data_IF_166232180638
#
_entry.id   IF_166232180638
#
_cell.length_a   1.000
_cell.length_b   1.000
_cell.length_c   1.000
_cell.angle_alpha   90.00
_cell.angle_beta   90.00
_cell.angle_gamma   90.00
#
_symmetry.space_group_name_H-M   'P 1'
#
loop_
_entity.id
_entity.type
_entity.pdbx_description
1 polymer ?
#
# COMPACT_ATOMS: atom_id res chain seq x y z
N UNK A 1 13.12 -60.10 -32.75
CA UNK A 1 12.93 -59.08 -31.13
C UNK A 1 12.02 -58.10 -31.44
N UNK A 2 10.91 -58.03 -31.09
CA UNK A 2 9.89 -57.35 -31.02
C UNK A 2 10.04 -56.11 -30.08
N UNK A 3 10.07 -54.90 -30.18
CA UNK A 3 10.42 -53.93 -29.03
C UNK A 3 9.33 -53.48 -28.37
N UNK A 4 9.05 -53.95 -27.33
CA UNK A 4 7.49 -52.93 -27.03
C UNK A 4 7.80 -51.49 -26.13
N UNK A 5 8.06 -50.71 -27.48
CA UNK A 5 7.65 -49.26 -26.97
C UNK A 5 6.60 -48.80 -25.94
N UNK A 6 6.55 -48.90 -24.75
CA UNK A 6 5.82 -48.77 -23.59
C UNK A 6 5.75 -46.83 -23.78
N UNK A 7 4.37 -46.45 -24.44
CA UNK A 7 4.39 -44.82 -24.25
C UNK A 7 4.32 -44.93 -23.16
N UNK A 8 4.56 -44.10 -22.04
CA UNK A 8 4.15 -44.06 -20.67
C UNK A 8 3.32 -42.56 -20.75
N UNK A 9 1.81 -42.91 -20.84
CA UNK A 9 0.96 -41.86 -20.78
C UNK A 9 1.53 -40.60 -19.71
N UNK A 10 0.99 -39.34 -20.21
CA UNK A 10 1.26 -38.77 -19.21
C UNK A 10 0.72 -38.13 -18.40
N UNK A 11 0.43 -38.68 -16.87
CA UNK A 11 -1.04 -38.31 -16.40
C UNK A 11 -0.73 -36.52 -15.47
N UNK A 12 -1.56 -35.88 -15.75
CA UNK A 12 -1.64 -34.89 -15.42
C UNK A 12 -3.06 -35.04 -14.73
N UNK A 13 -2.87 -33.72 -13.55
CA UNK A 13 -4.11 -33.78 -12.41
C UNK A 13 -5.07 -33.12 -12.78
N UNK A 14 -6.36 -33.94 -12.23
CA UNK A 14 -7.45 -33.23 -12.56
C UNK A 14 -7.50 -31.82 -12.25
N UNK A 15 -8.55 -30.92 -12.73
CA UNK A 15 -8.72 -29.62 -12.26
C UNK A 15 -10.15 -28.90 -12.62
N UNK A 16 -10.94 -29.14 -11.61
CA UNK A 16 -12.17 -28.08 -12.18
C UNK A 16 -12.40 -26.89 -11.89
N UNK A 17 -13.18 -26.23 -12.41
CA UNK A 17 -12.88 -24.28 -12.02
C UNK A 17 -14.04 -24.44 -11.08
N UNK A 18 -15.21 -25.03 -11.36
CA UNK A 18 -16.70 -24.92 -10.49
C UNK A 18 -16.71 -25.62 -9.76
N UNK A 19 -15.45 -26.36 -9.10
CA UNK A 19 -15.49 -27.08 -7.60
C UNK A 19 -16.43 -26.27 -6.47
N UNK A 20 -17.41 -26.67 -6.07
CA UNK A 20 -18.30 -26.65 -4.86
C UNK A 20 -17.51 -27.41 -3.65
N UNK A 21 -17.55 -26.29 -2.88
CA UNK A 21 -16.69 -26.70 -1.42
C UNK A 21 -18.42 -26.74 -0.67
N UNK A 22 -18.37 -27.78 0.21
CA UNK A 22 -19.77 -27.96 1.36
C UNK A 22 -19.60 -27.09 2.15
N UNK A 23 -18.15 -26.21 2.90
CA UNK A 23 -18.14 -25.33 3.71
C UNK A 23 -16.99 -24.35 2.57
N UNK A 24 -17.12 -23.53 2.92
CA UNK A 24 -16.34 -22.03 2.10
C UNK A 24 -14.94 -22.44 3.35
N UNK A 25 -13.96 -21.78 2.79
CA UNK A 25 -13.13 -21.61 3.47
C UNK A 25 -13.23 -20.68 4.23
N UNK A 26 -12.08 -20.49 5.38
CA UNK A 26 -12.41 -19.22 5.92
C UNK A 26 -10.93 -18.39 5.47
N UNK A 27 -11.80 -17.22 5.36
CA UNK A 27 -9.65 -16.44 4.82
C UNK A 27 -9.36 -16.38 5.27
N UNK A 28 -9.16 -16.47 6.56
CA UNK A 28 -7.81 -16.77 7.86
C UNK A 28 -7.06 -17.87 7.02
N UNK A 29 -7.64 -19.11 6.98
CA UNK A 29 -6.64 -20.74 6.54
C UNK A 29 -6.37 -20.38 5.36
N UNK A 30 -7.25 -19.47 4.59
CA UNK A 30 -5.83 -19.16 3.17
C UNK A 30 -4.58 -18.51 3.10
N UNK A 31 -4.90 -17.79 4.22
CA UNK A 31 -3.46 -17.09 4.24
C UNK A 31 -2.58 -18.23 5.22
N UNK A 32 -1.52 -18.23 4.35
CA UNK A 32 0.23 -18.46 5.76
C UNK A 32 0.34 -17.52 6.85
N UNK A 33 0.65 -18.52 7.92
CA UNK A 33 1.09 -17.60 9.42
C UNK A 33 1.99 -16.91 9.11
N UNK A 34 3.04 -17.04 8.38
CA UNK A 34 4.38 -15.93 8.20
C UNK A 34 4.04 -14.73 7.18
N UNK A 35 2.86 -14.78 6.62
CA UNK A 35 2.48 -14.16 5.74
C UNK A 35 2.69 -12.69 5.86
N UNK A 36 3.23 -11.15 4.88
CA UNK A 36 3.34 -10.47 5.83
C UNK A 36 2.52 -9.08 5.97
N UNK A 37 0.76 -9.97 5.26
CA UNK A 37 -0.54 -8.88 5.45
C UNK A 37 -0.92 -9.06 6.87
N UNK A 38 0.06 -10.43 7.74
CA UNK A 38 -0.19 -10.67 9.48
C UNK A 38 0.60 -9.67 9.89
N UNK A 39 2.00 -9.22 9.82
CA UNK A 39 2.69 -8.72 10.38
C UNK A 39 2.14 -6.71 9.84
N UNK A 40 1.56 -6.54 8.81
CA UNK A 40 0.68 -5.30 8.53
C UNK A 40 -0.24 -5.15 9.50
N UNK A 41 -0.86 -6.11 10.00
CA UNK A 41 -2.37 -6.08 10.18
C UNK A 41 -2.30 -5.89 11.97
N UNK A 42 -1.44 -6.77 12.51
CA UNK A 42 -1.05 -6.70 13.99
C UNK A 42 -0.49 -5.76 14.33
N UNK A 43 0.84 -4.69 13.56
CA UNK A 43 1.39 -3.63 13.18
C UNK A 43 0.59 -2.45 13.47
N UNK A 44 -0.89 -2.17 13.04
CA UNK A 44 -2.13 -1.18 12.65
C UNK A 44 -2.89 -1.62 14.06
N UNK A 45 -3.06 -2.94 14.61
CA UNK A 45 -3.61 -3.13 15.69
C UNK A 45 -3.27 -2.36 16.61
N UNK A 46 -1.43 -2.00 16.81
CA UNK A 46 -1.11 -1.80 18.17
C UNK A 46 -1.42 -0.26 18.10
N UNK A 47 -1.28 0.11 16.84
CA UNK A 47 -1.22 1.77 16.54
C UNK A 47 -2.25 2.69 16.95
N UNK A 48 -1.90 4.01 17.99
CA UNK A 48 -2.75 4.80 18.34
C UNK A 48 -3.53 5.81 16.74
N UNK A 49 -4.52 5.53 16.77
CA UNK A 49 -5.29 6.43 15.72
C UNK A 49 -6.40 7.36 16.00
N UNK A 50 -5.88 7.52 17.76
CA UNK A 50 -6.94 8.65 18.26
C UNK A 50 -7.31 9.40 17.44
N UNK A 51 -6.41 10.19 16.99
CA UNK A 51 -6.50 11.64 15.83
C UNK A 51 -7.06 11.71 14.97
N UNK A 52 -6.89 10.26 14.11
CA UNK A 52 -7.66 9.88 12.55
C UNK A 52 -9.01 9.82 12.94
N UNK A 53 -9.57 9.07 13.89
CA UNK A 53 -11.03 8.07 14.40
C UNK A 53 -11.60 10.23 14.87
N UNK A 54 -11.10 10.85 15.85
CA UNK A 54 -11.49 11.97 15.88
C UNK A 54 -12.02 13.16 15.28
N UNK A 55 -10.86 12.99 13.66
CA UNK A 55 -11.49 13.52 12.12
C UNK A 55 -12.53 13.31 11.93
N UNK A 56 -13.71 11.81 12.36
CA UNK A 56 -14.44 12.15 11.93
C UNK A 56 -15.80 12.84 12.60
N UNK A 57 -16.78 13.42 11.43
CA UNK A 57 -17.75 13.97 11.93
C UNK A 57 -19.08 12.47 12.38
N UNK A 58 -19.50 13.15 13.54
CA UNK A 58 -20.70 11.93 14.31
C UNK A 58 -21.68 12.15 13.08
N UNK A 59 -22.27 11.54 12.94
CA UNK A 59 -24.03 11.49 12.28
C UNK A 59 -23.74 10.75 11.03
N UNK A 60 -24.86 10.81 9.96
CA UNK A 60 -24.94 10.19 8.46
C UNK A 60 -24.76 8.73 8.70
N UNK A 61 -24.69 8.43 7.25
CA UNK A 61 -24.42 6.94 7.36
C UNK A 61 -23.24 6.07 7.48
N UNK A 62 -23.16 4.96 7.99
CA UNK A 62 -22.15 4.31 8.32
C UNK A 62 -20.76 4.20 7.50
N UNK A 63 -19.86 4.87 7.94
CA UNK A 63 -18.19 4.74 7.55
C UNK A 63 -17.38 3.90 7.88
N UNK A 64 -16.59 3.47 7.08
CA UNK A 64 -15.76 2.44 6.82
C UNK A 64 -14.78 2.18 8.15
N UNK A 65 -14.81 1.36 9.07
CA UNK A 65 -13.49 1.93 10.23
C UNK A 65 -12.27 2.27 9.74
N UNK A 66 -11.84 3.51 10.25
CA UNK A 66 -10.27 4.29 9.84
C UNK A 66 -9.08 2.89 9.81
N UNK A 67 -8.64 2.26 10.89
CA UNK A 67 -8.18 1.42 11.20
C UNK A 67 -8.41 0.30 10.23
N UNK A 68 -9.23 -0.39 9.52
CA UNK A 68 -9.39 -1.56 8.48
C UNK A 68 -8.92 -0.37 7.52
N UNK A 69 -8.91 0.71 7.08
CA UNK A 69 -8.86 1.66 5.74
C UNK A 69 -7.20 1.70 5.59
N UNK A 70 -6.77 1.78 6.98
CA UNK A 70 -5.13 2.01 7.06
C UNK A 70 -4.40 0.95 7.09
N UNK A 71 -5.60 -0.53 7.18
CA UNK A 71 -4.50 -1.99 7.21
C UNK A 71 -4.36 -2.09 5.38
N UNK A 72 -5.51 -1.64 4.70
CA UNK A 72 -5.53 -2.06 3.22
C UNK A 72 -4.48 -1.03 2.46
N UNK A 73 -4.53 0.55 2.88
CA UNK A 73 -3.37 1.54 2.55
C UNK A 73 -1.92 0.87 2.69
N UNK A 74 -1.57 0.88 3.93
CA UNK A 74 -0.30 0.35 4.20
C UNK A 74 0.11 -1.28 3.40
N UNK A 75 -0.64 -1.99 3.24
CA UNK A 75 -0.39 -2.79 2.50
C UNK A 75 -0.37 -2.83 1.41
N UNK A 76 -1.31 -2.31 0.40
CA UNK A 76 -1.13 -1.89 -0.71
C UNK A 76 0.27 -1.33 -1.09
N UNK A 77 0.52 -0.17 -0.40
CA UNK A 77 1.97 0.32 -0.50
C UNK A 77 2.95 -1.00 -0.61
N UNK A 78 3.10 -2.04 0.79
CA UNK A 78 3.95 -2.76 0.54
C UNK A 78 3.89 -3.88 -0.89
N UNK A 79 2.91 -4.01 -1.30
CA UNK A 79 2.36 -4.73 -2.82
C UNK A 79 2.69 -3.27 -4.03
N UNK A 80 3.75 -2.36 -3.55
CA UNK A 80 3.65 -1.45 -4.57
C UNK A 80 2.61 -0.74 -5.43
N UNK A 81 1.11 -0.73 -5.06
CA UNK A 81 -0.11 -0.75 -5.19
C UNK A 81 -0.62 0.92 -4.98
N UNK A 82 -0.24 1.97 -5.78
CA UNK A 82 -0.16 3.22 -4.73
C UNK A 82 -1.92 3.68 -5.45
N UNK A 83 -2.46 3.52 -6.94
CA UNK A 83 -3.62 3.91 -7.27
C UNK A 83 -4.87 3.29 -6.45
N UNK A 84 -5.72 4.40 -6.33
CA UNK A 84 -6.51 3.99 -5.30
C UNK A 84 -7.54 3.22 -5.91
N UNK A 85 -7.49 3.21 -7.21
CA UNK A 85 -8.88 2.11 -8.26
C UNK A 85 -8.11 0.84 -8.05
N UNK A 86 -6.92 0.93 -8.41
CA UNK A 86 -5.80 -0.69 -8.16
C UNK A 86 -6.34 -0.83 -6.76
N UNK A 87 -6.05 -0.40 -5.72
CA UNK A 87 -6.24 -1.01 -4.55
C UNK A 87 -8.11 -1.20 -4.26
N UNK A 88 -9.34 -0.52 -4.86
CA UNK A 88 -10.38 -1.01 -4.43
C UNK A 88 -10.65 -2.09 -5.15
N UNK A 89 -9.89 -2.53 -6.69
CA UNK A 89 -10.00 -3.53 -7.61
C UNK A 89 -9.61 -4.98 -6.59
N UNK A 90 -8.06 -4.51 -5.80
CA UNK A 90 -7.95 -5.48 -5.15
C UNK A 90 -8.63 -6.07 -3.98
N UNK A 91 -9.38 -5.13 -3.43
CA UNK A 91 -10.24 -5.42 -2.81
C UNK A 91 -11.38 -6.51 -2.74
N UNK A 92 -11.54 -6.51 -4.10
CA UNK A 92 -12.46 -7.40 -4.64
C UNK A 92 -11.93 -9.16 -5.18
N UNK A 93 -10.61 -8.85 -5.78
CA UNK A 93 -9.93 -9.99 -6.69
C UNK A 93 -8.92 -10.82 -5.78
N UNK A 94 -8.61 -10.23 -4.38
CA UNK A 94 -7.31 -10.64 -3.99
C UNK A 94 -7.88 -10.52 -2.16
N UNK A 95 -6.95 -12.21 -2.11
CA UNK A 95 -7.85 -12.87 -0.80
C UNK A 95 -6.92 -12.01 0.55
N UNK A 96 -6.09 -11.31 0.46
CA UNK A 96 -4.93 -10.66 1.21
C UNK A 96 -5.92 -9.65 1.90
N UNK A 97 -6.27 -8.24 0.75
CA UNK A 97 -7.02 -7.16 0.60
C UNK A 97 -8.73 -8.14 1.34
N UNK A 98 -8.91 -9.13 1.09
CA UNK A 98 -10.51 -9.06 1.55
C UNK A 98 -10.44 -9.68 3.01
N UNK A 99 -8.93 -10.26 3.64
CA UNK A 99 -8.83 -10.91 5.00
C UNK A 99 -8.83 -9.30 5.78
N UNK A 100 -7.91 -8.79 5.28
CA UNK A 100 -7.86 -7.34 6.40
C UNK A 100 -8.77 -6.65 6.39
N UNK A 101 -9.96 -6.61 5.50
CA UNK A 101 -11.30 -6.15 4.98
C UNK A 101 -12.65 -6.57 5.99
N UNK A 102 -12.26 -7.68 6.54
CA UNK A 102 -13.79 -8.78 6.54
C UNK A 102 -14.02 -9.16 5.08
N UNK A 103 -13.60 -8.76 4.12
CA UNK A 103 -14.84 -8.37 2.91
C UNK A 103 -15.54 -7.45 2.95
N UNK A 104 -15.16 -6.46 3.25
CA UNK A 104 -16.19 -4.80 2.99
C UNK A 104 -15.34 -4.64 2.34
N UNK A 105 -15.99 -4.05 0.98
CA UNK A 105 -15.29 -3.55 -0.69
C UNK A 105 -15.30 -2.16 -0.62
N UNK A 106 -14.46 -1.24 0.44
CA UNK A 106 -14.74 -0.07 0.13
C UNK A 106 -14.18 0.62 -1.22
N UNK A 107 -14.55 1.79 -2.29
CA UNK A 107 -14.70 2.38 -2.91
C UNK A 107 -13.30 3.01 -3.39
N UNK A 108 -12.81 3.46 -4.34
CA UNK A 108 -11.90 4.21 -4.46
C UNK A 108 -11.90 5.80 -3.97
N UNK A 109 -12.74 6.18 -3.80
CA UNK A 109 -12.82 7.85 -3.22
C UNK A 109 -13.15 7.65 -1.66
N UNK A 110 -13.50 6.86 -0.91
CA UNK A 110 -13.23 6.41 0.16
C UNK A 110 -11.81 6.13 0.31
N UNK A 111 -10.46 6.09 -0.24
CA UNK A 111 -9.52 5.41 0.00
C UNK A 111 -8.71 6.54 -0.17
N UNK A 112 -9.39 7.40 -1.22
CA UNK A 112 -8.45 8.75 -1.54
C UNK A 112 -8.88 9.69 -0.68
N UNK A 113 -10.03 9.86 -0.12
CA UNK A 113 -10.53 10.73 0.99
C UNK A 113 -9.59 10.52 2.20
N UNK A 114 -9.07 9.18 2.52
CA UNK A 114 -8.49 9.01 4.03
C UNK A 114 -7.06 9.28 3.58
N UNK A 115 -6.04 9.45 2.88
CA UNK A 115 -5.18 9.16 2.20
C UNK A 115 -5.07 11.10 2.34
N UNK A 116 -5.77 11.97 1.69
CA UNK A 116 -5.73 13.34 1.12
C UNK A 116 -6.28 13.89 1.84
N UNK A 117 -7.51 13.82 3.06
CA UNK A 117 -7.70 14.31 4.17
C UNK A 117 -7.30 14.12 5.63
N UNK A 118 -7.76 12.86 5.84
CA UNK A 118 -7.11 12.56 7.26
C UNK A 118 -6.05 12.09 7.86
N UNK A 119 -5.09 11.46 6.99
CA UNK A 119 -3.44 11.11 7.20
C UNK A 119 -2.70 12.31 7.24
N UNK A 120 -2.91 13.20 6.53
CA UNK A 120 -2.10 14.53 5.99
C UNK A 120 -1.34 15.04 7.09
N UNK A 121 -1.93 15.22 8.38
CA UNK A 121 -1.44 15.19 9.15
C UNK A 121 -0.75 14.44 10.48
N UNK A 122 -0.86 13.03 10.01
CA UNK A 122 -0.70 12.09 11.09
C UNK A 122 0.25 11.12 10.29
N UNK A 123 0.50 11.14 8.83
CA UNK A 123 1.68 10.45 8.08
C UNK A 123 2.76 10.20 9.12
N UNK A 124 3.78 11.30 9.61
CA UNK A 124 4.89 10.86 9.86
C UNK A 124 4.69 10.33 11.04
N UNK A 125 3.64 10.52 12.19
CA UNK A 125 3.60 9.93 13.51
C UNK A 125 3.23 8.49 13.44
N UNK A 126 2.44 8.15 12.46
CA UNK A 126 2.17 6.68 11.87
C UNK A 126 3.48 5.85 11.39
N UNK A 127 4.53 6.55 10.71
CA UNK A 127 5.79 6.06 9.78
C UNK A 127 6.85 5.89 10.78
N UNK A 128 7.01 6.90 11.84
CA UNK A 128 7.60 6.68 12.92
C UNK A 128 7.80 5.80 13.65
N UNK A 129 6.18 5.22 14.27
CA UNK A 129 4.99 3.90 14.91
C UNK A 129 5.72 3.16 14.17
N UNK A 130 5.72 3.10 12.91
CA UNK A 130 5.90 1.54 11.74
C UNK A 130 7.66 1.48 11.84
N UNK A 131 8.46 2.64 11.88
CA UNK A 131 9.69 2.11 12.65
C UNK A 131 10.25 1.91 13.70
N UNK A 132 9.90 2.26 14.57
CA UNK A 132 9.88 1.76 16.20
C UNK A 132 9.14 0.30 16.92
N UNK A 133 8.35 -0.27 15.70
CA UNK A 133 7.72 -1.28 15.70
C UNK A 133 8.55 -2.47 15.14
N UNK A 134 9.09 -1.95 13.67
CA UNK A 134 9.76 -3.01 13.27
C UNK A 134 11.57 -3.02 13.88
N UNK A 135 12.05 -2.20 14.44
CA UNK A 135 13.29 -1.78 15.34
C UNK A 135 12.74 -2.97 16.60
N UNK A 136 11.75 -2.72 17.21
CA UNK A 136 11.49 -3.39 18.58
C UNK A 136 10.83 -4.96 18.43
N UNK A 137 10.81 -5.32 16.93
CA UNK A 137 9.87 -6.57 16.34
C UNK A 137 11.37 -7.63 16.25
N UNK A 138 12.44 -6.68 16.13
CA UNK A 138 13.96 -7.35 15.57
C UNK A 138 13.77 -7.42 13.61
N UNK A 139 13.24 -7.27 13.46
CA UNK A 139 13.19 -6.72 11.62
C UNK A 139 14.04 -6.14 11.30
N UNK A 140 14.75 -4.38 11.57
CA UNK A 140 15.31 -3.53 11.35
C UNK A 140 16.09 -4.23 12.55
N UNK A 141 18.22 -3.96 12.35
CA UNK A 141 18.31 -3.38 12.80
C UNK A 141 19.44 -2.15 13.09
N UNK A 142 19.43 -1.40 13.68
CA UNK A 142 20.08 0.21 13.24
C UNK A 142 21.20 0.17 13.70
N UNK A 143 22.09 -0.52 12.82
CA UNK A 143 23.24 -0.43 12.66
C UNK A 143 23.81 0.61 11.85
N UNK A 144 23.81 0.97 10.60
CA UNK A 144 23.98 2.15 9.85
C UNK A 144 22.93 2.68 8.89
N UNK A 145 22.84 3.94 9.02
CA UNK A 145 21.71 4.96 8.73
C UNK A 145 22.76 6.04 7.42
N UNK A 146 21.97 5.00 6.31
CA UNK A 146 22.48 5.75 4.83
C UNK A 146 21.52 6.99 4.46
N UNK A 147 21.21 8.20 4.92
CA UNK A 147 20.82 9.10 3.81
C UNK A 147 21.25 9.32 2.58
N UNK A 148 20.51 8.83 1.71
CA UNK A 148 20.42 9.18 0.20
C UNK A 148 19.97 10.07 -0.01
N UNK A 149 20.51 10.84 -0.94
CA UNK A 149 19.92 12.10 -1.30
C UNK A 149 19.36 12.19 -2.70
N UNK A 150 17.98 11.41 -2.65
CA UNK A 150 17.37 10.78 -3.98
C UNK A 150 16.50 12.71 -4.68
N UNK A 151 16.83 12.94 -5.45
CA UNK A 151 16.36 13.86 -6.12
C UNK A 151 15.08 13.21 -6.95
N UNK A 152 13.48 13.28 -6.29
CA UNK A 152 12.44 12.92 -6.86
C UNK A 152 12.60 13.85 -7.83
N UNK A 153 12.82 13.91 -9.25
CA UNK A 153 12.55 14.53 -10.37
C UNK A 153 10.74 14.48 -10.33
N UNK A 154 10.35 15.03 -10.38
CA UNK A 154 8.62 15.26 -11.04
C UNK A 154 8.61 15.10 -12.24
N UNK A 155 7.74 14.96 -12.86
CA UNK A 155 7.27 14.72 -13.91
C UNK A 155 7.35 16.00 -15.04
N UNK A 156 7.93 16.96 -14.64
CA UNK A 156 7.83 18.01 -15.16
C UNK A 156 8.54 18.00 -16.60
N UNK A 157 8.29 18.85 -17.57
CA UNK A 157 8.79 18.68 -18.64
C UNK A 157 10.31 19.08 -18.60
N UNK A 158 11.46 18.36 -18.67
CA UNK A 158 12.82 19.14 -18.48
C UNK A 158 12.83 20.50 -18.87
N UNK A 159 11.98 21.32 -19.85
CA UNK A 159 12.40 22.76 -19.90
C UNK A 159 11.51 23.61 -19.51
N UNK A 160 11.02 23.42 -18.51
CA UNK A 160 10.26 23.79 -17.65
C UNK A 160 10.71 24.24 -16.27
N UNK A 161 11.96 23.58 -16.09
CA UNK A 161 12.31 23.69 -15.08
C UNK A 161 13.35 25.18 -15.06
N UNK A 162 13.12 26.05 -13.63
CA UNK A 162 13.85 27.47 -13.96
C UNK A 162 14.67 26.75 -12.46
N UNK A 163 15.86 27.13 -13.15
CA UNK A 163 17.08 27.27 -12.65
C UNK A 163 17.45 28.45 -11.54
N UNK A 164 17.29 28.22 -10.12
CA UNK A 164 17.64 29.88 -9.26
C UNK A 164 18.92 30.51 -9.83
N UNK A 165 19.84 30.17 -10.39
CA UNK A 165 21.13 30.34 -10.74
C UNK A 165 20.98 31.19 -12.24
N UNK A 166 20.20 30.64 -13.31
CA UNK A 166 19.56 31.66 -14.55
C UNK A 166 18.84 32.61 -14.25
N UNK A 167 17.87 32.70 -13.31
CA UNK A 167 17.08 33.40 -12.68
C UNK A 167 17.44 34.55 -12.30
N UNK A 168 18.59 34.27 -11.44
CA UNK A 168 19.38 35.59 -11.07
C UNK A 168 20.43 36.25 -11.63
N UNK A 169 20.84 35.57 -13.23
CA UNK A 169 21.36 35.86 -13.92
C UNK A 169 20.91 36.64 -14.77
N UNK A 170 19.49 36.54 -15.45
CA UNK A 170 18.52 37.19 -16.17
C UNK A 170 17.81 38.35 -15.40
N UNK A 171 17.64 38.31 -13.80
CA UNK A 171 17.49 39.35 -13.35
C UNK A 171 18.40 40.56 -13.14
N UNK A 172 19.98 40.46 -12.96
CA UNK A 172 20.93 41.23 -13.11
C UNK A 172 21.11 41.79 -14.56
N UNK A 173 21.12 41.05 -15.45
CA UNK A 173 21.42 41.34 -17.12
C UNK A 173 19.97 42.98 -17.28
N UNK A 174 18.62 42.66 -16.66
CA UNK A 174 17.84 43.30 -16.71
C UNK A 174 17.70 44.69 -16.06
N UNK A 175 18.52 44.85 -14.89
CA UNK A 175 18.52 45.70 -13.98
C UNK A 175 20.12 46.55 -14.53
N UNK A 176 21.01 45.93 -15.32
CA UNK A 176 21.71 46.72 -16.31
C UNK A 176 21.51 47.14 -17.59
N UNK A 177 20.54 46.85 -18.33
CA UNK A 177 19.95 47.75 -19.57
C UNK A 177 18.41 48.21 -19.61
N UNK A 178 18.32 48.54 -17.75
CA UNK A 178 17.59 50.07 -17.59
C UNK A 178 17.94 50.82 -16.94
N UNK A 179 18.81 50.96 -16.76
CA UNK A 179 19.83 52.16 -16.54
C UNK A 179 20.29 53.21 -17.67
#
# INVERSE_FOLDING_TARGET
>A
KVGFNYCMAKLFKDYTQDQCYLFPPNLNELIPENHLVRVVSDFIEKLDISSIINSYPGGGSSSYHPRMLLKVIVYAYVEKIYSGRQIAKALRENVNFMWLTGGNKADFRTINRLRSERMVGNIRSVFSSMIEYLINSGYIRYEKYFLDGTTIEGNAKRSSSVWKKNTNRHKSNLEENVR
#
